data_IF_002365758416
#
_entry.id   IF_002365758416
#
_cell.length_a   1.000
_cell.length_b   1.000
_cell.length_c   1.000
_cell.angle_alpha   90.00
_cell.angle_beta   90.00
_cell.angle_gamma   90.00
#
_symmetry.space_group_name_H-M   'P 1'
#
loop_
_entity.id
_entity.type
_entity.pdbx_description
1 polymer ?
#
# COMPACT_ATOMS: atom_id res chain seq x y z
N UNK A 1 4.93 -24.34 -18.63
CA UNK A 1 5.91 -22.84 -18.28
C UNK A 1 6.42 -21.73 -19.17
N UNK A 2 7.56 -22.73 -20.15
CA UNK A 2 8.23 -22.42 -21.09
C UNK A 2 7.40 -21.25 -22.02
N UNK A 3 6.54 -22.19 -22.81
CA UNK A 3 5.30 -20.87 -23.90
C UNK A 3 4.46 -19.88 -23.51
N UNK A 4 4.49 -20.30 -22.36
CA UNK A 4 3.70 -18.82 -21.78
C UNK A 4 5.04 -17.42 -21.70
N UNK A 5 6.09 -18.20 -20.66
CA UNK A 5 7.55 -16.80 -20.79
C UNK A 5 7.35 -16.48 -22.08
N UNK A 6 7.56 -17.40 -23.69
CA UNK A 6 7.99 -16.84 -24.84
C UNK A 6 6.73 -16.26 -24.92
N UNK A 7 5.38 -16.31 -25.18
CA UNK A 7 4.23 -15.45 -25.28
C UNK A 7 4.71 -13.91 -24.77
N UNK A 8 4.79 -14.26 -23.38
CA UNK A 8 5.32 -12.84 -22.80
C UNK A 8 6.27 -11.89 -23.17
N UNK A 9 7.41 -12.71 -23.56
CA UNK A 9 8.42 -12.28 -24.13
C UNK A 9 8.03 -11.56 -25.91
N UNK A 10 7.57 -12.40 -26.63
CA UNK A 10 7.08 -11.70 -27.71
C UNK A 10 6.07 -10.91 -28.01
N UNK A 11 6.13 -10.31 -27.06
CA UNK A 11 4.92 -9.28 -26.94
C UNK A 11 4.55 -8.55 -25.33
N UNK A 12 5.08 -7.73 -24.92
CA UNK A 12 5.27 -7.61 -23.49
C UNK A 12 4.52 -6.51 -23.46
N UNK A 13 3.97 -5.62 -24.78
CA UNK A 13 3.33 -4.41 -25.07
C UNK A 13 1.42 -5.00 -24.61
N UNK A 14 1.33 -6.22 -25.28
CA UNK A 14 -0.05 -6.52 -25.12
C UNK A 14 -0.66 -7.01 -23.75
N UNK A 15 0.52 -7.90 -23.36
CA UNK A 15 0.61 -8.19 -21.90
C UNK A 15 0.41 -7.10 -20.86
N UNK A 16 0.86 -5.60 -21.06
CA UNK A 16 0.69 -4.86 -19.93
C UNK A 16 -0.51 -4.48 -20.30
N UNK A 17 -0.79 -3.68 -21.34
CA UNK A 17 -1.99 -3.13 -21.96
C UNK A 17 -3.65 -3.82 -21.45
N UNK A 18 -2.86 -5.01 -21.61
CA UNK A 18 -4.08 -6.36 -20.96
C UNK A 18 -4.28 -6.44 -19.55
N UNK A 19 -3.48 -6.20 -19.21
CA UNK A 19 -3.33 -6.20 -17.32
C UNK A 19 -3.98 -4.88 -16.58
N UNK A 20 -3.41 -3.70 -17.53
CA UNK A 20 -3.75 -2.23 -17.00
C UNK A 20 -5.40 -2.10 -17.44
N UNK A 21 -5.73 -2.75 -18.59
CA UNK A 21 -7.29 -2.95 -18.85
C UNK A 21 -8.06 -3.06 -18.10
N UNK A 22 -7.46 -4.45 -17.38
CA UNK A 22 -8.37 -5.14 -16.56
C UNK A 22 -7.89 -4.91 -15.11
N UNK A 23 -7.15 -4.40 -14.55
CA UNK A 23 -7.34 -3.57 -13.16
C UNK A 23 -8.33 -2.44 -13.53
N UNK A 24 -8.51 -1.32 -14.32
CA UNK A 24 -9.08 -0.21 -14.72
C UNK A 24 -10.83 -0.51 -14.69
N UNK A 25 -10.98 -2.15 -15.12
CA UNK A 25 -12.40 -2.65 -15.16
C UNK A 25 -12.56 -3.19 -14.10
N UNK A 26 -11.10 -3.71 -12.76
CA UNK A 26 -11.80 -4.01 -12.12
C UNK A 26 -11.98 -2.95 -10.66
N UNK A 27 -11.39 -2.23 -10.89
CA UNK A 27 -11.57 -0.69 -10.28
C UNK A 27 -12.89 -0.12 -10.22
N UNK A 28 -13.53 -0.29 -11.65
CA UNK A 28 -14.75 0.56 -12.01
C UNK A 28 -16.18 -0.32 -10.96
N UNK A 29 -15.38 -2.09 -11.34
CA UNK A 29 -16.07 -2.68 -10.84
C UNK A 29 -16.78 -2.65 -9.30
N UNK A 30 -15.52 -2.53 -8.42
CA UNK A 30 -15.23 -2.06 -7.25
C UNK A 30 -15.86 -0.67 -6.41
N UNK A 31 -15.58 0.32 -7.14
CA UNK A 31 -16.06 1.50 -7.05
C UNK A 31 -17.49 1.81 -7.14
N UNK A 32 -18.21 0.54 -8.38
CA UNK A 32 -19.49 1.02 -8.68
C UNK A 32 -20.58 0.54 -7.46
N UNK A 33 -21.26 1.60 -7.26
CA UNK A 33 -22.67 1.27 -6.23
C UNK A 33 -23.24 0.00 -6.27
N UNK A 34 -23.60 -0.73 -6.93
CA UNK A 34 -24.11 -1.85 -7.06
C UNK A 34 -22.88 -2.87 -7.22
N UNK A 35 -21.53 -2.54 -6.89
CA UNK A 35 -20.55 -3.76 -6.97
C UNK A 35 -20.31 -4.54 -5.91
N UNK A 36 -18.94 -5.02 -5.93
CA UNK A 36 -18.39 -5.57 -4.28
C UNK A 36 -18.80 -5.13 -3.02
N UNK A 37 -18.25 -4.01 -2.98
CA UNK A 37 -19.01 -3.52 -1.64
C UNK A 37 -20.18 -2.59 -1.59
N UNK A 38 -21.22 -2.97 -2.23
CA UNK A 38 -22.40 -1.93 -2.16
C UNK A 38 -22.65 -1.88 -0.86
N UNK A 39 -22.47 -2.53 0.46
CA UNK A 39 -22.77 -1.67 1.75
C UNK A 39 -21.42 -1.13 2.33
N UNK A 40 -20.58 -0.74 1.95
CA UNK A 40 -19.24 0.15 1.98
C UNK A 40 -18.24 0.71 1.24
N UNK A 41 -18.99 1.34 0.40
CA UNK A 41 -18.62 2.11 -0.40
C UNK A 41 -17.20 2.30 -0.37
N UNK A 42 -16.37 2.63 -1.87
CA UNK A 42 -15.01 2.50 -1.61
C UNK A 42 -14.99 4.29 -1.63
N UNK A 43 -14.31 4.56 -0.64
CA UNK A 43 -14.36 5.89 -0.04
C UNK A 43 -12.71 6.67 -0.68
N UNK A 44 -12.03 5.38 -0.33
CA UNK A 44 -10.57 5.86 -0.45
C UNK A 44 -9.52 4.72 -1.14
N UNK A 45 -8.48 4.86 -2.35
CA UNK A 45 -7.64 3.81 -2.77
C UNK A 45 -6.43 4.36 -2.96
N UNK A 46 -5.36 3.60 -2.29
CA UNK A 46 -3.95 4.03 -2.61
C UNK A 46 -3.51 2.41 -3.71
N UNK A 47 -2.79 2.75 -5.14
CA UNK A 47 -2.35 1.32 -5.45
C UNK A 47 -1.30 2.05 -6.01
N UNK A 48 -0.39 1.02 -6.02
CA UNK A 48 1.33 0.88 -6.50
C UNK A 48 1.42 -0.24 -6.94
N UNK A 49 2.37 -0.64 -8.64
CA UNK A 49 2.54 -1.36 -9.38
C UNK A 49 3.71 -1.21 -9.06
N UNK A 50 4.27 -2.85 -8.62
CA UNK A 50 5.33 -3.47 -8.52
C UNK A 50 6.19 -4.17 -9.56
N UNK A 51 7.37 -4.23 -9.73
CA UNK A 51 8.05 -4.95 -10.64
C UNK A 51 9.26 -5.52 -10.11
N UNK A 52 8.61 -6.50 -9.35
CA UNK A 52 10.09 -7.37 -8.42
C UNK A 52 10.63 -8.24 -10.13
N UNK A 53 11.84 -9.18 -9.28
CA UNK A 53 12.54 -10.06 -9.92
C UNK A 53 12.02 -10.97 -11.24
N UNK A 54 10.53 -11.20 -10.73
CA UNK A 54 9.64 -11.76 -11.36
C UNK A 54 9.40 -11.30 -12.87
N UNK A 55 9.55 -10.03 -13.01
CA UNK A 55 9.28 -9.19 -14.01
C UNK A 55 7.87 -9.31 -14.23
N UNK A 56 7.13 -8.79 -13.93
CA UNK A 56 5.72 -9.12 -14.13
C UNK A 56 4.95 -8.22 -13.14
N UNK A 57 4.24 -7.46 -13.57
CA UNK A 57 2.87 -6.06 -12.65
C UNK A 57 2.62 -6.97 -11.75
N UNK A 58 2.94 -6.47 -10.28
CA UNK A 58 2.95 -6.85 -8.92
C UNK A 58 1.46 -5.47 -8.31
N UNK A 59 0.69 -5.78 -8.06
CA UNK A 59 -0.14 -4.87 -7.32
C UNK A 59 -0.19 -4.85 -6.11
N UNK A 60 0.37 -3.98 -5.29
CA UNK A 60 -0.48 -3.30 -3.66
C UNK A 60 -1.16 -2.44 -3.50
N UNK A 61 -2.24 -2.88 -3.03
CA UNK A 61 -3.11 -1.36 -2.96
C UNK A 61 -3.93 -1.38 -1.47
N UNK A 62 -4.13 -0.34 -0.71
CA UNK A 62 -4.81 0.10 0.20
C UNK A 62 -6.43 0.16 -0.25
N UNK A 63 -7.30 0.33 0.38
CA UNK A 63 -8.69 -0.04 0.11
C UNK A 63 -9.12 0.60 1.23
N UNK A 64 -9.93 1.83 0.99
CA UNK A 64 -10.44 1.97 2.43
C UNK A 64 -12.38 2.73 2.11
N UNK A 65 -13.09 1.69 3.07
CA UNK A 65 -14.16 1.53 2.65
C UNK A 65 -14.97 2.50 3.89
N UNK A 66 -16.30 3.02 2.92
CA UNK A 66 -16.96 3.86 4.02
C UNK A 66 -17.47 2.85 5.09
N UNK A 67 -17.97 3.60 6.67
CA UNK A 67 -18.77 2.76 6.94
C UNK A 67 -17.97 1.27 7.61
N UNK A 68 -16.91 0.80 7.11
CA UNK A 68 -16.44 -0.13 7.59
C UNK A 68 -15.64 -0.34 9.38
N UNK A 69 -16.40 -1.22 10.02
CA UNK A 69 -16.30 -0.97 11.09
C UNK A 69 -14.43 -0.51 11.92
N UNK A 70 -14.38 -0.13 12.73
CA UNK A 70 -13.18 0.49 13.50
C UNK A 70 -12.59 -0.36 14.28
N UNK A 71 -11.69 -0.85 14.75
CA UNK A 71 -11.00 -1.76 15.80
C UNK A 71 -10.74 -1.15 16.77
N UNK A 72 -11.97 -1.37 18.03
CA UNK A 72 -11.09 -0.93 19.44
C UNK A 72 -10.77 -1.99 20.26
N UNK A 73 -9.76 -2.14 20.43
CA UNK A 73 -9.57 -3.56 21.72
C UNK A 73 -10.26 -3.20 22.89
N UNK A 74 -10.85 -2.02 23.62
CA UNK A 74 -11.64 -1.79 24.80
C UNK A 74 -13.17 -2.10 24.31
N UNK A 75 -13.14 -2.39 23.17
CA UNK A 75 -14.98 -2.76 22.89
C UNK A 75 -15.26 -3.89 22.06
N UNK A 76 -15.79 -4.62 23.42
CA UNK A 76 -16.08 -5.90 22.59
C UNK A 76 -16.89 -6.08 21.28
N UNK A 77 -18.23 -4.71 21.40
CA UNK A 77 -18.72 -4.98 20.24
C UNK A 77 -18.40 -4.43 18.76
N UNK A 78 -16.96 -3.45 18.73
CA UNK A 78 -16.15 -3.16 18.15
C UNK A 78 -15.76 -4.48 17.10
N UNK A 79 -14.45 -5.42 18.37
CA UNK A 79 -14.25 -6.28 17.75
C UNK A 79 -15.25 -7.28 17.42
N UNK A 80 -16.23 -7.60 17.62
CA UNK A 80 -17.37 -8.20 16.96
C UNK A 80 -17.74 -7.74 15.64
N UNK A 81 -17.95 -6.93 15.35
CA UNK A 81 -18.45 -6.12 13.83
C UNK A 81 -16.68 -5.81 13.15
N UNK A 82 -16.00 -6.28 13.31
CA UNK A 82 -14.41 -6.18 12.43
C UNK A 82 -14.50 -7.94 12.16
N UNK A 83 -14.70 -8.54 12.78
CA UNK A 83 -14.55 -9.59 12.79
C UNK A 83 -15.89 -10.44 11.91
N UNK A 84 -17.26 -9.81 12.00
CA UNK A 84 -18.34 -10.15 11.22
C UNK A 84 -18.19 -10.09 9.94
N UNK A 85 -16.96 -8.18 9.68
CA UNK A 85 -17.00 -8.15 8.51
C UNK A 85 -16.17 -8.45 7.75
N UNK A 86 -14.83 -8.82 8.66
CA UNK A 86 -14.00 -9.87 8.00
C UNK A 86 -14.30 -11.34 7.00
N UNK A 87 -15.11 -12.08 7.87
CA UNK A 87 -15.92 -13.25 7.68
C UNK A 87 -16.50 -13.02 6.37
N UNK A 88 -17.44 -11.95 5.93
CA UNK A 88 -18.22 -11.30 4.81
C UNK A 88 -17.28 -11.35 3.89
N UNK A 89 -15.88 -10.49 4.17
CA UNK A 89 -15.07 -9.78 2.63
C UNK A 89 -14.34 -10.92 2.46
N UNK A 90 -13.34 -11.65 3.92
CA UNK A 90 -11.91 -12.53 3.68
C UNK A 90 -12.47 -13.98 3.75
N UNK A 91 -11.93 -15.01 2.82
CA UNK A 91 -12.28 -16.12 2.59
C UNK A 91 -10.37 -17.02 2.26
N UNK A 92 -10.46 -18.01 2.83
CA UNK A 92 -9.32 -18.96 3.08
C UNK A 92 -10.44 -20.23 3.26
N UNK A 93 -11.11 -20.19 2.18
CA UNK A 93 -11.68 -22.00 2.15
C UNK A 93 -10.53 -22.49 0.82
N UNK A 94 -10.82 -23.71 0.98
CA UNK A 94 -9.61 -24.77 -0.01
C UNK A 94 -10.83 -25.41 -0.67
N UNK A 95 -11.93 -25.33 -0.47
CA UNK A 95 -13.26 -26.19 -1.24
C UNK A 95 -13.77 -25.48 -1.16
N UNK A 96 -14.35 -24.09 -1.52
CA UNK A 96 -15.65 -23.11 -1.97
C UNK A 96 -16.29 -24.20 -3.13
N UNK A 97 -17.37 -23.96 -2.64
CA UNK A 97 -18.65 -24.75 -3.35
C UNK A 97 -18.69 -23.68 -4.71
N UNK A 98 -18.31 -22.53 -4.80
CA UNK A 98 -18.83 -21.64 -5.79
C UNK A 98 -17.78 -21.42 -6.86
N UNK A 99 -16.39 -22.00 -6.49
CA UNK A 99 -15.26 -21.72 -7.23
C UNK A 99 -14.13 -23.22 -7.52
N UNK A 100 -13.66 -23.05 -8.69
CA UNK A 100 -13.18 -24.23 -9.80
C UNK A 100 -11.96 -24.57 -8.24
N UNK A 101 -11.52 -25.81 -8.57
CA UNK A 101 -9.95 -25.85 -8.00
C UNK A 101 -9.34 -24.85 -8.59
N UNK A 102 -8.71 -24.86 -9.91
CA UNK A 102 -7.80 -23.92 -10.30
C UNK A 102 -7.67 -22.76 -10.09
N UNK A 103 -8.78 -22.24 -9.44
CA UNK A 103 -8.79 -20.76 -8.97
C UNK A 103 -8.56 -21.05 -7.41
N UNK A 104 -8.54 -21.65 -7.08
CA UNK A 104 -8.17 -21.89 -5.64
C UNK A 104 -6.79 -22.35 -5.48
N UNK A 105 -6.28 -23.04 -6.55
CA UNK A 105 -4.52 -23.09 -6.51
C UNK A 105 -4.09 -22.25 -6.60
N UNK A 106 -4.37 -20.89 -7.11
CA UNK A 106 -3.97 -19.37 -6.81
C UNK A 106 -3.66 -19.02 -5.85
N UNK A 107 -4.29 -19.26 -5.00
CA UNK A 107 -4.26 -19.05 -3.54
C UNK A 107 -3.74 -19.53 -2.91
N UNK A 108 -3.11 -21.08 -3.31
CA UNK A 108 -2.32 -22.07 -2.48
C UNK A 108 -1.08 -21.34 -2.49
N UNK A 109 -0.10 -21.07 -1.18
CA UNK A 109 0.96 -21.07 -1.33
C UNK A 109 2.18 -22.23 -1.71
N UNK A 110 2.76 -21.99 -2.45
CA UNK A 110 3.85 -23.05 -3.15
C UNK A 110 5.34 -22.76 -2.60
N UNK A 111 5.70 -23.21 -1.57
CA UNK A 111 7.10 -23.23 -0.85
C UNK A 111 8.01 -22.74 -2.01
N UNK A 112 9.01 -21.58 -2.56
CA UNK A 112 10.14 -21.66 -3.11
C UNK A 112 11.29 -21.17 -2.63
N UNK A 113 12.16 -21.05 -3.19
CA UNK A 113 13.27 -19.88 -3.00
C UNK A 113 13.10 -18.43 -2.04
N UNK A 114 12.24 -17.74 -2.84
CA UNK A 114 11.77 -16.35 -2.73
C UNK A 114 11.00 -16.01 -1.31
N UNK A 115 10.42 -17.38 -0.73
CA UNK A 115 9.87 -17.36 0.79
C UNK A 115 11.00 -17.70 1.60
N UNK A 116 11.57 -18.25 1.49
CA UNK A 116 12.81 -18.76 2.10
C UNK A 116 13.39 -17.61 3.16
N UNK A 117 12.91 -17.64 4.32
CA UNK A 117 14.23 -16.55 5.13
C UNK A 117 15.20 -17.15 6.36
N UNK A 118 15.95 -17.23 6.21
CA UNK A 118 16.74 -17.65 7.19
C UNK A 118 16.82 -17.00 8.86
N UNK A 119 16.76 -17.78 10.20
CA UNK A 119 16.66 -17.18 11.11
C UNK A 119 16.93 -17.74 12.32
N UNK A 120 18.11 -17.86 12.71
CA UNK A 120 18.79 -18.39 13.89
C UNK A 120 19.15 -19.84 13.40
N UNK A 121 19.88 -20.17 12.15
CA UNK A 121 19.87 -21.12 11.76
C UNK A 121 18.87 -22.07 11.06
N UNK A 122 17.69 -21.85 11.07
CA UNK A 122 16.24 -22.15 10.70
C UNK A 122 15.72 -21.55 9.28
N UNK A 123 15.41 -22.90 8.46
CA UNK A 123 14.68 -21.62 7.45
C UNK A 123 13.33 -22.10 7.69
N UNK A 124 12.57 -20.57 7.81
CA UNK A 124 10.89 -20.43 8.00
C UNK A 124 10.39 -19.75 6.82
N UNK A 125 9.58 -19.92 6.68
CA UNK A 125 8.78 -19.26 5.45
C UNK A 125 8.73 -17.58 5.60
N UNK A 126 8.76 -16.75 5.16
CA UNK A 126 9.16 -15.08 5.02
C UNK A 126 7.10 -14.69 5.38
N UNK A 127 6.62 -15.50 4.72
CA UNK A 127 4.88 -14.71 4.98
C UNK A 127 4.22 -15.74 6.11
N UNK A 128 5.05 -16.93 7.08
CA UNK A 128 4.13 -17.30 8.13
C UNK A 128 3.65 -18.44 7.87
N UNK A 129 4.22 -19.34 6.77
CA UNK A 129 3.01 -20.46 6.19
C UNK A 129 3.96 -21.68 7.13
N UNK A 130 3.21 -22.66 7.30
CA UNK A 130 1.89 -22.84 7.50
C UNK A 130 1.09 -21.77 8.23
N UNK A 131 -0.32 -21.35 7.99
CA UNK A 131 -0.64 -20.63 9.31
C UNK A 131 -1.57 -21.79 10.05
N UNK A 132 -1.79 -21.15 11.34
CA UNK A 132 -2.39 -21.50 12.49
C UNK A 132 -3.71 -22.13 11.96
N UNK A 133 -4.61 -23.37 11.92
CA UNK A 133 -5.61 -23.48 12.19
C UNK A 133 -6.77 -23.18 12.94
N UNK A 134 -7.70 -22.25 13.15
CA UNK A 134 -8.50 -21.81 13.55
C UNK A 134 -9.93 -21.83 13.54
N UNK A 135 -10.64 -22.21 14.74
CA UNK A 135 -12.22 -22.11 14.81
C UNK A 135 -13.01 -21.19 14.37
N UNK A 136 -12.74 -20.36 14.87
CA UNK A 136 -13.59 -18.49 13.81
C UNK A 136 -12.27 -18.05 14.09
N UNK A 137 -12.57 -16.79 13.62
CA UNK A 137 -11.79 -15.42 12.91
C UNK A 137 -12.12 -14.76 14.41
N UNK A 138 -10.56 -14.64 14.81
CA UNK A 138 -10.31 -13.67 16.08
C UNK A 138 -9.63 -12.86 16.05
N UNK A 139 -9.26 -11.99 16.91
CA UNK A 139 -8.53 -10.66 16.41
C UNK A 139 -7.82 -10.82 17.85
N UNK A 140 -6.68 -11.68 17.84
CA UNK A 140 -6.01 -11.50 19.44
C UNK A 140 -4.80 -10.40 19.53
N UNK A 141 -4.69 -10.37 20.71
CA UNK A 141 -3.65 -9.20 21.22
C UNK A 141 -2.67 -10.15 22.42
N UNK A 142 -1.37 -9.55 22.23
CA UNK A 142 -0.51 -9.76 23.02
C UNK A 142 -0.80 -9.51 24.59
N UNK A 143 0.00 -10.51 25.29
CA UNK A 143 -0.50 -10.48 26.91
C UNK A 143 0.11 -9.15 27.12
N UNK A 144 -1.14 -8.51 28.00
CA UNK A 144 -0.73 -7.52 28.99
C UNK A 144 0.19 -7.55 29.82
N UNK A 145 0.63 -5.93 30.27
CA UNK A 145 1.87 -5.84 31.65
C UNK A 145 1.86 -7.02 32.99
N UNK A 146 -0.01 -7.19 33.09
CA UNK A 146 -0.15 -7.84 33.99
C UNK A 146 -0.87 -9.54 33.65
N UNK A 147 -0.37 -9.45 32.62
CA UNK A 147 -1.10 -11.28 32.30
C UNK A 147 0.70 -11.73 31.42
N UNK A 148 1.50 -11.19 32.46
CA UNK A 148 3.32 -11.64 31.65
C UNK A 148 3.51 -12.91 32.11
N UNK A 149 3.73 -13.92 31.21
CA UNK A 149 4.37 -15.34 30.92
C UNK A 149 5.62 -15.35 31.65
N UNK A 150 5.86 -15.52 32.80
CA UNK A 150 7.22 -16.47 33.03
C UNK A 150 7.83 -16.93 31.89
N UNK A 151 9.46 -16.57 32.63
CA UNK A 151 10.58 -16.88 32.29
C UNK A 151 10.02 -18.56 31.58
N UNK A 152 9.80 -19.42 32.59
CA UNK A 152 9.56 -21.01 32.56
C UNK A 152 8.51 -20.97 31.48
N UNK A 153 7.10 -20.87 31.74
CA UNK A 153 5.70 -20.57 30.94
C UNK A 153 6.54 -20.48 29.29
N UNK A 154 7.56 -19.47 29.21
CA UNK A 154 7.57 -18.82 27.74
C UNK A 154 8.61 -19.91 27.34
N UNK A 155 9.01 -20.50 28.02
CA UNK A 155 10.48 -21.90 27.37
C UNK A 155 9.10 -23.45 27.26
N UNK A 156 8.31 -23.36 28.00
CA UNK A 156 7.37 -24.76 28.04
C UNK A 156 6.43 -24.56 26.76
N UNK A 157 6.26 -23.39 26.22
CA UNK A 157 4.94 -22.58 25.25
C UNK A 157 6.15 -22.46 23.86
N UNK A 158 7.29 -22.33 23.86
CA UNK A 158 8.24 -22.45 22.59
C UNK A 158 8.53 -23.85 22.31
N UNK A 159 8.62 -24.95 23.39
CA UNK A 159 8.60 -25.84 22.99
C UNK A 159 7.52 -26.93 22.61
N UNK A 160 6.05 -26.78 23.35
CA UNK A 160 4.96 -26.91 22.37
C UNK A 160 4.90 -26.49 20.80
N UNK A 161 5.22 -24.92 20.80
CA UNK A 161 5.40 -24.43 19.40
C UNK A 161 6.05 -25.51 18.34
N UNK A 162 6.84 -25.33 18.89
CA UNK A 162 7.86 -26.47 17.27
C UNK A 162 7.52 -27.79 17.58
N UNK A 163 6.99 -28.49 18.41
CA UNK A 163 6.28 -29.69 17.95
C UNK A 163 4.87 -29.09 16.93
N UNK A 164 3.74 -28.01 16.99
CA UNK A 164 2.79 -28.04 16.98
C UNK A 164 3.39 -27.26 15.46
N UNK A 165 4.32 -26.78 15.20
CA UNK A 165 4.70 -26.40 13.47
C UNK A 165 5.36 -27.66 13.20
N UNK A 166 6.03 -28.48 13.51
CA UNK A 166 6.48 -29.60 13.07
C UNK A 166 5.16 -30.46 12.24
N UNK A 167 4.18 -30.70 13.11
CA UNK A 167 2.62 -31.34 12.66
C UNK A 167 2.64 -30.96 11.66
N UNK A 168 1.96 -28.81 11.69
CA UNK A 168 1.25 -28.52 10.58
C UNK A 168 2.29 -28.46 9.32
N UNK A 169 3.17 -28.43 9.73
CA UNK A 169 4.31 -29.12 8.38
C UNK A 169 3.93 -29.99 7.43
N UNK A 170 4.05 -31.69 8.51
CA UNK A 170 3.00 -32.95 8.02
C UNK A 170 1.59 -32.55 7.65
N UNK A 171 0.88 -31.88 8.28
CA UNK A 171 -0.37 -31.51 7.48
C UNK A 171 -0.20 -30.52 5.98
N UNK A 172 0.47 -29.62 6.32
CA UNK A 172 0.68 -28.87 4.87
C UNK A 172 1.53 -29.48 3.82
N UNK A 173 1.62 -31.23 3.57
CA UNK A 173 1.81 -31.77 2.70
C UNK A 173 0.72 -32.85 2.31
N UNK A 174 -0.06 -32.81 3.07
CA UNK A 174 -0.75 -33.93 2.94
C UNK A 174 -2.36 -33.11 2.44
N UNK A 175 -2.48 -32.62 0.76
CA UNK A 175 -3.60 -31.67 0.53
C UNK A 175 -5.27 -32.18 0.52
N UNK A 176 -5.36 -33.89 0.42
CA UNK A 176 -6.37 -34.38 0.71
C UNK A 176 -6.75 -34.51 2.35
N UNK A 177 -5.98 -34.50 3.02
CA UNK A 177 -6.36 -34.43 4.56
C UNK A 177 -7.82 -33.85 4.87
N UNK A 178 -8.72 -34.10 5.50
CA UNK A 178 -10.12 -33.95 6.24
C UNK A 178 -9.95 -33.41 7.19
N UNK A 179 -9.32 -33.50 8.15
CA UNK A 179 -8.61 -33.06 9.23
C UNK A 179 -9.29 -32.00 9.77
N UNK A 180 -10.43 -32.07 10.74
CA UNK A 180 -11.32 -31.07 11.04
C UNK A 180 -10.32 -30.11 12.94
N UNK A 181 -10.46 -29.22 12.82
CA UNK A 181 -9.95 -28.34 14.06
C UNK A 181 -9.77 -28.91 15.62
N UNK A 182 -10.90 -29.83 16.02
CA UNK A 182 -10.97 -30.71 16.89
C UNK A 182 -10.25 -31.93 16.87
N UNK A 183 -9.95 -32.59 15.44
CA UNK A 183 -9.30 -33.70 15.47
C UNK A 183 -7.63 -33.39 15.61
N UNK A 184 -7.39 -32.24 14.92
CA UNK A 184 -5.98 -31.22 15.10
C UNK A 184 -5.41 -31.36 16.62
N UNK A 185 -6.69 -30.56 17.21
CA UNK A 185 -6.35 -30.39 18.53
C UNK A 185 -5.99 -31.50 19.81
N UNK A 186 -6.35 -32.28 19.07
CA UNK A 186 -6.73 -34.15 20.02
C UNK A 186 -4.91 -34.32 19.50
N UNK A 187 -4.73 -34.61 18.08
CA UNK A 187 -3.50 -34.87 17.62
C UNK A 187 -2.11 -34.53 18.40
N UNK A 188 -1.96 -32.64 18.30
CA UNK A 188 -1.47 -32.19 18.96
C UNK A 188 -1.45 -32.30 20.63
N UNK A 189 -2.47 -32.98 20.80
CA UNK A 189 -2.47 -32.96 23.04
C UNK A 189 -3.07 -31.56 23.58
N UNK A 190 -3.38 -30.54 22.91
CA UNK A 190 -3.68 -29.33 23.28
C UNK A 190 -5.25 -29.31 23.22
N UNK A 191 -5.62 -28.29 24.70
CA UNK A 191 -6.93 -28.03 24.63
C UNK A 191 -6.94 -26.43 23.93
N UNK A 192 -7.52 -25.67 23.44
CA UNK A 192 -8.21 -24.66 22.20
C UNK A 192 -7.81 -23.32 23.33
N UNK A 193 -8.09 -23.51 24.78
CA UNK A 193 -7.17 -22.39 25.73
C UNK A 193 -5.59 -22.19 25.35
N UNK A 194 -5.06 -23.60 25.73
CA UNK A 194 -3.51 -23.10 25.85
C UNK A 194 -2.82 -23.23 24.19
N UNK A 195 -4.17 -23.60 23.10
CA UNK A 195 -3.50 -23.63 21.85
C UNK A 195 -3.36 -21.94 21.56
N UNK A 196 -4.39 -20.84 22.38
CA UNK A 196 -4.67 -19.77 22.09
C UNK A 196 -3.46 -18.78 22.46
N UNK A 197 -3.27 -19.43 23.88
CA UNK A 197 -2.09 -19.07 24.74
C UNK A 197 -0.84 -19.04 24.25
N UNK A 198 -0.41 -20.44 23.40
CA UNK A 198 0.67 -20.56 22.88
C UNK A 198 0.85 -19.26 21.52
N UNK A 199 -0.50 -19.08 20.68
CA UNK A 199 -0.30 -18.44 19.67
C UNK A 199 -0.21 -16.96 19.99
N UNK A 200 -0.37 -16.69 20.86
CA UNK A 200 -0.88 -14.80 21.46
C UNK A 200 0.83 -14.75 22.38
N UNK A 201 1.63 -15.33 22.86
CA UNK A 201 2.82 -15.55 23.36
C UNK A 201 3.82 -14.98 22.58
N UNK A 202 3.73 -15.11 20.77
CA UNK A 202 4.66 -14.36 20.21
C UNK A 202 4.13 -12.93 19.17
N UNK A 203 2.82 -12.52 19.76
CA UNK A 203 2.45 -11.27 19.24
C UNK A 203 2.90 -10.11 20.30
N UNK A 204 3.50 -8.88 19.16
CA UNK A 204 4.18 -7.80 19.47
C UNK A 204 2.08 -6.71 19.86
N UNK A 205 1.63 -6.86 18.69
CA UNK A 205 1.04 -5.71 18.54
C UNK A 205 -0.58 -7.28 18.17
N UNK A 206 -1.90 -6.33 17.77
CA UNK A 206 -3.07 -7.18 17.80
C UNK A 206 -3.22 -7.81 16.25
N UNK A 207 -3.67 -9.04 16.54
CA UNK A 207 -3.38 -9.40 14.25
C UNK A 207 -4.65 -10.47 14.35
N UNK A 208 -5.26 -10.24 13.58
CA UNK A 208 -5.96 -10.89 12.98
C UNK A 208 -5.71 -12.60 12.82
N UNK A 209 -6.27 -13.01 13.11
CA UNK A 209 -6.50 -15.14 12.96
C UNK A 209 -7.35 -15.44 12.53
N UNK A 210 -7.19 -15.80 10.49
CA UNK A 210 -8.93 -16.14 10.21
C UNK A 210 -9.53 -17.49 10.71
N UNK A 211 -10.56 -17.67 10.67
CA UNK A 211 -11.32 -19.12 10.86
C UNK A 211 -10.42 -19.61 9.60
N UNK A 212 -10.07 -21.17 10.06
CA UNK A 212 -9.39 -21.80 9.06
C UNK A 212 -8.91 -23.09 9.09
N UNK A 213 -9.86 -23.83 8.82
CA UNK A 213 -9.30 -25.24 8.62
C UNK A 213 -8.23 -26.01 8.51
N UNK A 214 -7.49 -27.72 8.72
CA UNK A 214 -6.22 -27.92 9.04
C UNK A 214 -6.01 -27.62 7.27
N UNK A 215 -6.70 -28.59 6.28
CA UNK A 215 -6.54 -28.52 4.81
C UNK A 215 -5.94 -26.86 4.39
N UNK A 216 -6.71 -25.84 5.02
CA UNK A 216 -6.68 -24.22 4.39
C UNK A 216 -5.72 -23.63 4.77
N UNK A 217 -4.24 -24.43 5.65
CA UNK A 217 -3.04 -24.02 6.09
C UNK A 217 -2.49 -23.03 5.34
N UNK A 218 -2.37 -23.31 3.76
CA UNK A 218 -1.36 -22.64 2.69
C UNK A 218 -2.42 -21.83 1.92
N UNK A 219 -3.61 -21.47 2.12
CA UNK A 219 -4.11 -20.87 1.34
C UNK A 219 -4.18 -19.05 1.79
N UNK A 220 -3.97 -18.75 1.25
CA UNK A 220 -3.64 -16.84 1.33
C UNK A 220 -5.22 -16.23 1.24
N UNK A 221 -5.23 -15.74 2.37
CA UNK A 221 -6.54 -14.69 2.34
C UNK A 221 -6.64 -14.04 1.01
N UNK A 222 -8.32 -14.25 0.30
CA UNK A 222 -8.58 -14.08 -0.78
C UNK A 222 -10.06 -13.40 -0.51
N UNK A 223 -10.48 -12.57 -1.65
CA UNK A 223 -11.81 -12.26 -1.89
C UNK A 223 -12.44 -12.85 -2.48
N UNK A 224 -13.63 -13.84 -2.84
CA UNK A 224 -14.23 -14.69 -3.23
C UNK A 224 -14.73 -13.85 -4.91
N UNK A 225 -15.10 -13.05 -4.55
CA UNK A 225 -15.83 -11.67 -6.27
C UNK A 225 -14.37 -11.67 -6.44
N UNK A 226 -13.25 -10.66 -6.33
CA UNK A 226 -12.61 -10.37 -6.70
C UNK A 226 -11.58 -11.64 -7.69
N UNK A 227 -11.47 -12.86 -7.03
CA UNK A 227 -10.75 -13.65 -7.41
C UNK A 227 -11.64 -14.36 -8.78
N UNK A 228 -12.92 -14.09 -8.68
CA UNK A 228 -13.63 -14.64 -9.81
C UNK A 228 -13.26 -13.88 -10.90
N UNK A 229 -13.56 -12.48 -10.85
CA UNK A 229 -13.19 -11.22 -12.16
C UNK A 229 -11.32 -11.18 -11.94
N UNK A 230 -10.50 -11.29 -11.55
CA UNK A 230 -9.51 -11.01 -11.42
C UNK A 230 -8.27 -12.36 -11.61
N UNK A 231 -9.18 -13.45 -11.36
CA UNK A 231 -8.37 -14.42 -11.56
C UNK A 231 -6.82 -14.80 -10.99
N UNK A 232 -6.08 -13.88 -10.20
CA UNK A 232 -5.18 -14.07 -9.72
C UNK A 232 -4.73 -14.16 -8.10
N UNK A 233 -3.41 -14.00 -7.89
CA UNK A 233 -3.29 -14.63 -6.22
C UNK A 233 -3.30 -13.50 -5.49
N UNK A 234 -3.93 -13.14 -4.65
CA UNK A 234 -4.12 -12.49 -3.05
C UNK A 234 -3.53 -12.72 -1.96
N UNK A 235 -3.53 -11.81 -1.34
CA UNK A 235 -3.07 -11.96 0.21
C UNK A 235 -3.92 -10.80 1.27
N UNK A 236 -5.41 -10.24 1.16
CA UNK A 236 -5.90 -9.47 1.63
C UNK A 236 -5.94 -9.49 3.36
N UNK A 237 -5.92 -8.29 3.61
CA UNK A 237 -5.49 -8.51 5.10
C UNK A 237 -6.30 -6.94 6.03
N UNK A 238 -6.95 -7.62 7.01
CA UNK A 238 -8.21 -6.48 7.53
C UNK A 238 -6.85 -5.89 8.64
N UNK A 239 -6.55 -4.03 8.31
CA UNK A 239 -5.63 -3.42 9.39
C UNK A 239 -6.33 -2.88 10.55
N UNK A 240 -5.49 -3.56 11.68
CA UNK A 240 -6.26 -3.07 12.80
C UNK A 240 -5.73 -1.99 13.34
N UNK A 241 -4.70 -1.09 12.79
CA UNK A 241 -4.09 -0.09 13.41
C UNK A 241 -3.29 0.56 12.84
N UNK A 242 -3.99 2.18 12.70
CA UNK A 242 -3.90 3.00 11.55
C UNK A 242 -1.70 3.20 11.28
N UNK A 243 -1.69 3.65 12.00
CA UNK A 243 -0.07 3.16 12.40
C UNK A 243 0.35 2.19 11.17
N UNK A 244 0.67 0.79 11.43
CA UNK A 244 0.79 0.03 10.86
C UNK A 244 0.29 0.32 9.24
N UNK A 245 -0.77 0.71 8.86
CA UNK A 245 -1.07 1.64 7.54
C UNK A 245 -0.27 2.07 6.58
N UNK A 246 0.61 3.41 7.55
CA UNK A 246 1.03 4.15 7.28
C UNK A 246 2.27 3.67 7.20
N UNK A 247 2.95 2.44 7.96
CA UNK A 247 4.16 2.01 7.91
C UNK A 247 4.18 1.07 6.63
N UNK A 248 3.14 0.28 6.27
CA UNK A 248 3.16 -0.42 5.41
C UNK A 248 3.17 0.64 3.84
N UNK A 249 2.33 1.78 3.70
CA UNK A 249 2.50 2.65 2.93
C UNK A 249 3.89 3.16 2.69
N UNK A 250 4.77 3.56 3.70
CA UNK A 250 5.95 4.05 3.85
C UNK A 250 7.30 2.94 3.44
N UNK A 251 6.95 1.87 3.69
CA UNK A 251 7.84 0.99 3.55
C UNK A 251 7.66 0.31 1.96
N UNK A 252 6.78 0.29 1.16
CA UNK A 252 6.71 0.18 -0.18
C UNK A 252 7.11 1.52 -0.88
N UNK A 253 7.13 2.40 -0.99
CA UNK A 253 7.38 4.02 -1.16
C UNK A 253 8.91 4.10 -1.24
N UNK A 254 9.72 3.16 -0.30
CA UNK A 254 11.12 3.37 0.20
C UNK A 254 11.18 2.16 -1.25
N UNK A 255 10.83 1.52 -1.37
CA UNK A 255 11.44 0.05 -1.55
C UNK A 255 12.41 -0.30 -2.91
N UNK A 256 11.90 0.61 -3.89
CA UNK A 256 12.41 1.02 -5.40
C UNK A 256 13.69 1.23 -4.57
N UNK A 257 14.00 1.89 -4.00
CA UNK A 257 15.37 3.33 -3.66
C UNK A 257 16.38 2.89 -3.05
N UNK A 258 16.15 2.03 -2.29
CA UNK A 258 17.58 1.82 -1.13
C UNK A 258 18.94 1.18 -1.47
N UNK A 259 18.73 0.42 -2.97
CA UNK A 259 20.46 0.17 -3.31
C UNK A 259 21.08 1.48 -4.40
N UNK A 260 20.15 1.80 -5.35
CA UNK A 260 20.30 2.79 -6.18
C UNK A 260 20.76 4.37 -5.56
N UNK A 261 20.12 4.25 -4.09
CA UNK A 261 20.06 5.71 -3.37
C UNK A 261 22.11 5.86 -2.88
N UNK A 262 22.25 4.55 -2.20
CA UNK A 262 23.47 4.21 -2.08
C UNK A 262 24.72 4.49 -3.28
N UNK A 263 24.47 3.70 -3.99
CA UNK A 263 25.48 4.19 -4.97
C UNK A 263 25.44 5.28 -5.77
N UNK A 264 24.30 6.17 -5.90
CA UNK A 264 24.31 7.49 -6.34
C UNK A 264 24.78 7.97 -5.39
N UNK A 265 24.56 8.61 -4.37
CA UNK A 265 25.10 9.12 -3.29
C UNK A 265 26.47 8.76 -3.44
N UNK A 266 27.56 7.55 -3.03
CA UNK A 266 28.94 7.26 -3.57
C UNK A 266 29.10 8.23 -4.51
N UNK A 267 28.55 8.01 -5.54
CA UNK A 267 29.37 8.56 -6.92
C UNK A 267 29.27 10.20 -6.75
N UNK A 268 28.03 10.59 -6.15
CA UNK A 268 28.42 12.10 -6.04
C UNK A 268 29.19 12.56 -4.89
N UNK A 269 29.45 12.02 -4.15
CA UNK A 269 30.34 12.21 -2.89
C UNK A 269 31.63 12.16 -3.40
N UNK A 270 31.87 11.43 -4.05
CA UNK A 270 33.76 11.06 -5.35
C UNK A 270 33.44 12.44 -5.98
N UNK A 271 32.33 12.62 -7.14
CA UNK A 271 32.47 13.51 -7.32
C UNK A 271 32.65 15.22 -7.42
N UNK A 272 32.40 14.92 -5.88
CA UNK A 272 32.32 16.23 -5.41
C UNK A 272 34.08 16.97 -4.56
N UNK A 273 35.04 15.51 -4.43
CA UNK A 273 36.28 16.02 -4.04
C UNK A 273 37.07 16.67 -5.62
N UNK A 274 36.75 15.94 -6.82
CA UNK A 274 37.10 16.66 -7.59
C UNK A 274 36.09 17.92 -8.74
N UNK A 275 37.27 19.01 -9.68
CA UNK A 275 37.16 19.73 -9.75
C UNK A 275 36.34 19.32 -11.39
N UNK A 276 35.42 18.51 -11.56
CA UNK A 276 34.86 18.32 -12.27
C UNK A 276 33.59 18.91 -13.16
N UNK A 277 33.58 19.29 -14.23
CA UNK A 277 31.88 19.95 -14.79
C UNK A 277 30.99 19.35 -14.17
N UNK A 278 29.66 20.05 -14.56
CA UNK A 278 28.34 19.66 -14.07
C UNK A 278 27.81 18.42 -15.07
N UNK A 279 28.41 18.84 -16.26
CA UNK A 279 28.43 17.63 -17.55
C UNK A 279 28.94 16.22 -17.17
N UNK A 280 30.23 16.78 -16.71
CA UNK A 280 30.76 15.05 -16.30
C UNK A 280 30.53 14.88 -15.47
N UNK A 281 29.65 15.12 -14.43
CA UNK A 281 29.15 14.61 -12.89
C UNK A 281 28.14 14.18 -13.18
N UNK A 282 27.21 14.38 -14.10
CA UNK A 282 25.66 13.96 -14.50
C UNK A 282 26.35 12.10 -15.53
N UNK A 283 27.33 12.55 -16.49
CA UNK A 283 27.76 11.42 -17.28
C UNK A 283 28.62 10.12 -16.42
N UNK A 284 29.03 10.09 -15.46
CA UNK A 284 29.41 9.43 -14.10
C UNK A 284 27.76 8.94 -13.32
N UNK A 285 27.29 9.70 -13.33
CA UNK A 285 26.22 9.37 -12.36
C UNK A 285 25.12 8.64 -13.10
N UNK A 286 24.89 9.03 -14.67
CA UNK A 286 24.01 8.14 -15.47
C UNK A 286 24.41 6.86 -15.65
N UNK A 287 26.21 6.99 -15.93
CA UNK A 287 26.45 5.59 -16.47
C UNK A 287 26.27 4.71 -15.46
N UNK A 288 26.75 4.63 -14.05
CA UNK A 288 26.59 3.94 -12.66
C UNK A 288 25.20 3.45 -12.81
N UNK A 289 24.28 4.85 -13.23
CA UNK A 289 22.95 4.44 -12.80
C UNK A 289 22.48 3.28 -13.74
N UNK A 290 22.59 3.64 -14.89
CA UNK A 290 22.29 2.58 -16.17
C UNK A 290 23.03 1.29 -16.03
N UNK A 291 24.27 1.23 -15.30
CA UNK A 291 24.77 -0.17 -14.97
C UNK A 291 24.05 -0.77 -14.11
N UNK A 292 23.70 -0.54 -13.53
CA UNK A 292 23.03 -1.16 -12.10
C UNK A 292 22.05 -0.88 -12.05
N UNK A 293 21.36 -0.50 -12.86
CA UNK A 293 19.82 -0.86 -12.94
C UNK A 293 19.19 -1.98 -13.87
N UNK A 294 18.61 -2.79 -13.95
CA UNK A 294 17.81 -3.91 -14.46
C UNK A 294 16.24 -3.73 -13.99
N UNK A 295 15.79 -3.90 -15.62
CA UNK A 295 14.38 -3.05 -15.80
C UNK A 295 13.92 -4.66 -16.76
N UNK A 296 12.46 -5.28 -16.59
CA UNK A 296 12.13 -6.10 -16.82
C UNK A 296 11.04 -5.70 -18.04
N UNK A 297 10.99 -5.89 -19.40
CA UNK A 297 10.17 -5.81 -20.62
C UNK A 297 8.76 -5.31 -20.44
N UNK A 298 8.12 -5.54 -19.12
CA UNK A 298 7.01 -5.40 -19.16
C UNK A 298 6.76 -3.70 -18.10
N UNK A 299 7.84 -3.56 -17.49
CA UNK A 299 8.21 -2.27 -16.49
C UNK A 299 8.88 -1.21 -17.87
N UNK A 300 9.34 -1.60 -18.79
CA UNK A 300 9.99 -0.37 -19.36
C UNK A 300 8.95 -0.18 -20.36
N UNK A 301 8.06 -0.99 -20.92
CA UNK A 301 6.82 -0.39 -21.23
C UNK A 301 5.97 0.44 -20.75
N UNK A 302 5.72 -0.23 -19.21
CA UNK A 302 4.82 1.15 -18.48
C UNK A 302 5.55 2.50 -18.58
N UNK A 303 6.78 2.43 -18.52
CA UNK A 303 7.37 3.64 -18.78
C UNK A 303 7.43 4.53 -19.92
N UNK A 304 7.66 3.52 -21.02
CA UNK A 304 7.58 4.12 -22.44
C UNK A 304 5.67 4.45 -23.00
N UNK A 305 4.86 3.98 -22.42
CA UNK A 305 3.45 4.19 -22.80
C UNK A 305 2.93 5.32 -21.27
N UNK A 306 3.77 5.70 -20.73
CA UNK A 306 3.45 6.69 -19.82
C UNK A 306 2.23 6.14 -18.81
N UNK A 307 2.24 5.07 -18.44
CA UNK A 307 1.60 4.49 -17.27
C UNK A 307 1.19 4.84 -16.24
N UNK A 308 0.65 4.80 -15.80
CA UNK A 308 1.19 5.36 -14.00
C UNK A 308 1.14 4.31 -13.14
N UNK A 309 2.23 4.59 -12.49
CA UNK A 309 2.80 3.28 -11.54
C UNK A 309 2.07 2.86 -10.37
N UNK A 310 1.55 4.41 -9.89
CA UNK A 310 0.77 4.62 -8.69
C UNK A 310 -0.64 5.74 -8.77
N UNK A 311 -1.46 4.97 -8.68
CA UNK A 311 -3.37 5.51 -8.63
C UNK A 311 -3.62 5.91 -7.14
N UNK A 312 -3.91 6.99 -6.97
CA UNK A 312 -4.59 7.41 -5.82
C UNK A 312 -5.87 8.26 -5.29
N UNK A 313 -6.86 7.66 -4.50
CA UNK A 313 -8.47 8.73 -4.90
C UNK A 313 -7.40 10.05 -4.53
N UNK A 314 -6.59 10.64 -3.46
CA UNK A 314 -6.20 11.61 -3.34
C UNK A 314 -5.01 12.21 -4.08
N UNK A 315 -4.93 13.50 -3.87
CA UNK A 315 -4.05 14.60 -4.73
C UNK A 315 -3.00 14.32 -3.35
N UNK A 316 -1.78 14.46 -3.85
CA UNK A 316 -0.44 15.00 -3.24
C UNK A 316 0.37 16.44 -3.40
N UNK A 317 0.73 17.35 -2.56
CA UNK A 317 1.14 18.46 -2.42
C UNK A 317 2.67 18.22 -1.62
N UNK A 318 3.18 18.80 -2.69
CA UNK A 318 4.69 18.88 -2.28
C UNK A 318 4.96 20.19 -1.16
N UNK A 319 5.43 20.09 -0.07
CA UNK A 319 5.46 21.70 0.94
C UNK A 319 7.17 21.30 0.87
N UNK A 320 7.67 22.21 0.74
CA UNK A 320 9.18 22.66 0.74
C UNK A 320 9.34 22.94 2.37
N UNK A 321 10.09 21.90 3.18
CA UNK A 321 10.09 22.43 4.48
C UNK A 321 11.21 23.32 4.45
N UNK A 322 12.67 23.28 3.52
CA UNK A 322 13.93 23.68 3.85
C UNK A 322 13.71 25.23 4.53
N UNK A 323 15.03 25.46 4.80
CA UNK A 323 15.79 26.71 5.23
C UNK A 323 14.86 27.81 4.34
N UNK A 324 14.39 29.00 4.24
CA UNK A 324 14.28 29.93 3.35
C UNK A 324 15.51 30.25 2.24
N UNK A 325 16.83 30.23 2.85
CA UNK A 325 18.00 30.28 2.19
C UNK A 325 18.18 29.88 1.34
N UNK A 326 17.64 28.39 1.54
CA UNK A 326 18.11 26.69 0.65
C UNK A 326 16.74 26.62 -0.10
N UNK A 327 15.50 27.35 -0.36
CA UNK A 327 14.24 27.35 -1.14
C UNK A 327 14.43 27.36 -2.50
N UNK A 328 14.17 26.94 -3.39
CA UNK A 328 14.61 26.84 -4.71
C UNK A 328 13.21 27.66 -5.31
N UNK A 329 13.68 28.71 -5.90
CA UNK A 329 12.41 29.25 -6.87
C UNK A 329 12.37 29.46 -8.23
N UNK A 330 11.17 28.95 -8.35
CA UNK A 330 10.58 28.96 -9.90
C UNK A 330 10.76 30.67 -10.71
N UNK A 331 11.55 30.84 -11.78
CA UNK A 331 11.67 31.96 -12.28
C UNK A 331 10.18 32.12 -13.21
N UNK A 332 9.73 33.02 -13.60
CA UNK A 332 8.27 33.55 -14.35
C UNK A 332 8.93 33.14 -15.59
N UNK A 333 8.00 32.92 -16.42
CA UNK A 333 8.62 33.16 -17.80
C UNK A 333 8.97 33.95 -18.29
N UNK A 334 9.78 34.03 -19.77
CA UNK A 334 10.68 35.13 -20.22
C UNK A 334 9.52 36.34 -20.40
N UNK A 335 7.89 35.78 -21.20
CA UNK A 335 7.51 36.84 -21.56
C UNK A 335 7.01 37.65 -20.60
N UNK A 336 6.83 37.08 -19.20
CA UNK A 336 6.48 38.01 -18.51
C UNK A 336 7.44 38.54 -17.63
N UNK A 337 8.98 38.08 -17.37
CA UNK A 337 9.90 38.89 -16.91
C UNK A 337 10.17 40.01 -17.59
N UNK A 338 10.67 39.57 -19.24
CA UNK A 338 10.57 41.23 -20.10
C UNK A 338 9.35 42.19 -19.83
N UNK A 339 8.19 42.31 -19.40
CA UNK A 339 7.30 42.70 -19.29
C UNK A 339 7.98 43.40 -18.17
N UNK A 340 8.31 43.26 -17.00
CA UNK A 340 8.44 43.51 -15.84
C UNK A 340 9.61 45.20 -16.19
N UNK A 341 8.94 46.05 -15.06
CA UNK A 341 10.00 46.99 -14.56
C UNK A 341 11.58 46.39 -15.00
N UNK A 342 13.05 47.60 -15.12
CA UNK A 342 14.42 46.43 -15.31
C UNK A 342 14.53 47.11 -13.73
N UNK A 343 13.76 47.11 -12.62
CA UNK A 343 14.63 47.07 -11.47
C UNK A 343 13.41 46.23 -10.43
N UNK A 344 12.57 45.44 -11.42
CA UNK A 344 11.61 44.66 -10.77
C UNK A 344 12.29 44.08 -9.98
N UNK A 345 12.15 43.28 -8.34
CA UNK A 345 12.26 41.76 -8.34
C UNK A 345 11.46 40.81 -7.61
N UNK A 346 9.99 41.31 -8.67
CA UNK A 346 8.81 40.38 -8.35
C UNK A 346 9.91 39.26 -9.65
N UNK A 347 10.60 38.64 -10.02
CA UNK A 347 11.17 37.65 -10.70
C UNK A 347 10.73 36.23 -11.11
N UNK A 348 10.13 35.92 -9.77
CA UNK A 348 9.85 34.31 -8.73
C UNK A 348 8.52 34.07 -9.13
N UNK A 349 7.72 33.18 -9.50
CA UNK A 349 6.80 32.19 -9.27
C UNK A 349 6.20 32.12 -7.88
N UNK A 350 5.43 32.83 -7.35
CA UNK A 350 4.61 32.62 -5.33
C UNK A 350 4.50 31.21 -5.55
N UNK A 351 5.00 30.41 -4.23
CA UNK A 351 4.94 29.03 -3.92
C UNK A 351 3.60 29.05 -3.09
N UNK A 352 3.30 27.91 -2.73
CA UNK A 352 2.37 27.26 -1.44
C UNK A 352 2.90 28.55 -0.37
N UNK A 353 4.10 28.30 -0.09
CA UNK A 353 4.74 29.21 0.73
C UNK A 353 4.47 30.49 1.04
N UNK A 354 4.55 31.21 -0.02
CA UNK A 354 4.40 32.83 0.14
C UNK A 354 2.81 33.36 0.00
N UNK A 355 1.97 32.08 -0.87
CA UNK A 355 0.88 32.04 -0.51
C UNK A 355 0.35 31.90 0.91
N UNK A 356 0.52 31.08 1.70
CA UNK A 356 0.02 31.12 2.97
C UNK A 356 0.22 31.80 3.98
N UNK A 357 1.50 32.17 3.53
CA UNK A 357 2.48 33.87 4.27
C UNK A 357 1.45 35.36 3.80
N UNK A 358 0.90 34.83 2.58
CA UNK A 358 -0.08 36.44 2.59
C UNK A 358 -1.68 35.75 2.43
N UNK A 359 -1.87 34.49 3.60
CA UNK A 359 -3.27 34.19 3.71
C UNK A 359 -3.83 35.10 4.20
N UNK A 360 -5.41 35.66 4.38
CA UNK A 360 -6.63 36.51 5.33
C UNK A 360 -5.89 36.17 6.70
N UNK A 361 -6.44 37.37 7.59
CA UNK A 361 -6.04 37.64 9.14
C UNK A 361 -6.95 36.75 9.49
N UNK A 362 -8.27 36.61 8.98
CA UNK A 362 -9.54 35.12 9.37
C UNK A 362 -8.94 34.06 9.31
N UNK A 363 -7.94 33.66 8.75
CA UNK A 363 -7.19 32.18 8.68
C UNK A 363 -5.99 32.28 9.87
N UNK A 364 -5.71 33.03 10.63
CA UNK A 364 -4.60 32.87 11.61
C UNK A 364 -4.67 31.51 12.62
N UNK A 365 -5.40 30.82 12.62
CA UNK A 365 -6.06 29.78 13.30
C UNK A 365 -5.79 28.27 12.23
N UNK A 366 -5.26 28.87 10.99
CA UNK A 366 -4.97 27.61 9.81
C UNK A 366 -3.51 27.12 9.70
N UNK A 367 -3.02 26.29 10.33
CA UNK A 367 -1.41 26.15 9.85
C UNK A 367 -1.48 25.68 8.11
N UNK A 368 0.06 26.01 8.12
CA UNK A 368 0.65 25.64 6.90
C UNK A 368 -0.11 24.36 6.19
N UNK A 369 0.15 22.94 7.09
CA UNK A 369 -0.43 21.72 6.42
C UNK A 369 -1.97 21.70 6.00
N UNK A 370 -2.72 22.34 6.67
CA UNK A 370 -4.12 22.10 6.89
C UNK A 370 -4.66 23.21 5.44
N UNK A 371 -3.95 24.19 5.23
CA UNK A 371 -3.58 25.27 4.39
C UNK A 371 -3.40 24.60 3.07
N UNK A 372 -2.36 24.13 2.74
CA UNK A 372 -2.11 22.95 1.81
C UNK A 372 -2.90 21.84 1.12
N UNK A 373 -3.78 20.99 1.96
CA UNK A 373 -4.29 20.29 2.00
C UNK A 373 -6.07 20.35 1.83
N UNK A 374 -6.37 22.03 2.40
CA UNK A 374 -7.86 21.89 1.93
C UNK A 374 -8.25 23.15 1.19
N UNK A 375 -7.50 24.16 0.86
CA UNK A 375 -7.72 24.94 0.25
C UNK A 375 -6.97 25.64 -1.14
N UNK A 376 -7.63 25.96 -2.08
CA UNK A 376 -7.01 26.19 -3.46
C UNK A 376 -7.53 27.59 -3.94
N UNK A 377 -5.96 28.06 -4.48
CA UNK A 377 -6.00 29.64 -4.49
C UNK A 377 -6.46 29.41 -6.23
N UNK A 378 -7.20 30.34 -6.29
CA UNK A 378 -7.62 30.98 -8.09
C UNK A 378 -7.54 32.48 -8.33
N UNK A 379 -6.94 33.17 -9.16
CA UNK A 379 -6.56 34.26 -9.71
C UNK A 379 -8.24 34.78 -10.12
N UNK A 380 -9.11 34.22 -9.89
CA UNK A 380 -10.34 35.04 -10.36
C UNK A 380 -11.36 35.09 -9.38
N UNK A 381 -11.67 36.27 -8.55
CA UNK A 381 -13.06 35.97 -8.22
C UNK A 381 -14.22 35.02 -8.81
N UNK A 382 -14.43 33.98 -8.42
CA UNK A 382 -15.67 33.05 -9.29
C UNK A 382 -16.49 33.08 -8.17
N UNK A 383 -17.69 33.67 -8.44
CA UNK A 383 -19.27 33.48 -7.49
C UNK A 383 -20.05 31.98 -8.10
N UNK A 384 -19.43 31.52 -9.10
CA UNK A 384 -20.57 30.17 -9.50
C UNK A 384 -19.53 29.75 -10.12
N UNK A 385 -20.09 28.08 -9.97
CA UNK A 385 -19.59 27.10 -10.39
C UNK A 385 -19.34 26.60 -12.04
N UNK A 386 -18.11 27.23 -12.31
CA UNK A 386 -17.50 26.49 -13.58
C UNK A 386 -16.19 26.12 -13.49
N UNK A 387 -15.80 24.93 -13.71
CA UNK A 387 -14.34 24.46 -13.72
C UNK A 387 -14.53 24.82 -15.19
N UNK A 388 -12.99 25.90 -14.70
CA UNK A 388 -12.56 26.08 -15.95
C UNK A 388 -10.78 25.36 -16.53
N UNK A 389 -11.19 24.22 -17.36
CA UNK A 389 -10.33 23.68 -17.65
C UNK A 389 -9.18 24.11 -18.09
N UNK A 390 -7.64 23.91 -17.54
CA UNK A 390 -6.43 24.17 -18.21
C UNK A 390 -6.46 22.96 -18.96
N UNK A 391 -6.21 22.82 -19.95
CA UNK A 391 -5.72 21.74 -20.92
C UNK A 391 -3.93 21.52 -20.56
N UNK A 392 -4.14 20.72 -19.97
CA UNK A 392 -2.73 18.95 -20.30
C UNK A 392 -3.13 18.39 -18.62
N UNK A 393 -3.71 17.58 -18.54
CA UNK A 393 -3.76 16.38 -17.74
C UNK A 393 -5.44 15.69 -17.35
N UNK A 394 -5.49 14.60 -18.33
CA UNK A 394 -7.19 14.20 -18.31
C UNK A 394 -7.23 13.26 -17.42
N UNK A 395 -7.40 13.17 -16.30
CA UNK A 395 -8.43 12.56 -14.84
C UNK A 395 -8.99 13.02 -14.15
N UNK A 396 -10.05 13.31 -14.27
CA UNK A 396 -11.51 13.68 -13.77
C UNK A 396 -11.65 12.55 -12.42
N UNK A 397 -11.87 13.28 -11.22
CA UNK A 397 -12.30 13.17 -9.83
C UNK A 397 -12.72 14.29 -9.12
N UNK A 398 -14.39 14.06 -9.42
CA UNK A 398 -15.86 15.01 -8.76
C UNK A 398 -15.18 14.00 -7.18
N UNK A 399 -15.22 15.97 -6.10
CA UNK A 399 -15.22 15.27 -4.56
C UNK A 399 -16.10 16.43 -4.36
N UNK A 400 -17.33 16.19 -4.47
CA UNK A 400 -18.32 16.72 -3.53
C UNK A 400 -18.09 17.26 -2.34
N UNK A 401 -17.24 18.42 -2.25
CA UNK A 401 -17.14 18.71 -0.20
C UNK A 401 -18.19 20.17 -0.39
N UNK A 402 -19.24 19.77 0.59
CA UNK A 402 -20.67 20.91 1.04
C UNK A 402 -19.71 21.79 1.79
N UNK A 403 -18.75 22.67 1.91
CA UNK A 403 -18.80 23.64 2.70
C UNK A 403 -18.59 24.87 1.65
N UNK A 404 -20.00 25.97 1.94
CA UNK A 404 -20.18 26.78 1.48
C UNK A 404 -19.51 28.05 2.71
N UNK A 405 -18.13 28.16 1.78
CA UNK A 405 -18.04 29.26 2.55
C UNK A 405 -17.60 30.54 1.51
N UNK A 406 -17.41 31.37 1.51
CA UNK A 406 -17.47 32.70 0.39
C UNK A 406 -15.94 32.49 0.11
N UNK A 407 -15.81 33.12 -1.02
CA UNK A 407 -14.10 33.11 -1.18
C UNK A 407 -13.31 34.40 -0.94
N UNK A 408 -12.42 33.96 0.15
CA UNK A 408 -11.23 34.95 0.75
C UNK A 408 -10.40 35.73 0.46
N UNK A 409 -10.47 37.17 0.18
CA UNK A 409 -8.96 37.45 -0.80
C UNK A 409 -7.36 38.00 -0.02
N UNK A 410 -6.92 37.83 -0.98
CA UNK A 410 -4.93 37.18 -0.34
C UNK A 410 -4.77 38.84 0.02
N UNK A 411 -4.00 38.99 1.02
CA UNK A 411 -3.76 39.84 1.16
C UNK A 411 -2.43 40.95 0.02
N UNK A 412 -2.05 40.06 -0.19
CA UNK A 412 -0.84 40.87 -1.66
C UNK A 412 -2.12 40.93 -2.83
N UNK A 413 -3.50 40.76 -2.52
CA UNK A 413 -4.76 41.05 -3.47
C UNK A 413 -4.24 39.83 -4.81
N UNK A 414 -3.03 39.01 -5.20
CA UNK A 414 -3.11 38.20 -5.99
C UNK A 414 -3.60 37.15 -6.18
N UNK A 415 -4.74 36.80 -5.75
CA UNK A 415 -5.71 35.53 -5.40
C UNK A 415 -6.94 35.89 -4.81
N UNK A 416 -7.77 34.73 -4.81
CA UNK A 416 -8.81 34.16 -3.70
C UNK A 416 -8.64 32.98 -3.21
N UNK A 417 -8.56 32.81 -2.15
CA UNK A 417 -8.44 31.41 -1.64
C UNK A 417 -10.03 30.94 -1.21
N UNK A 418 -10.29 29.30 -1.63
CA UNK A 418 -11.61 28.71 -1.96
C UNK A 418 -11.42 27.59 -0.51
#
# INVERSE_FOLDING_TARGET
MKKKCDLIKQDPVICVRYFEHRLKCLWEILSASCGLFRYYELEDKYVRVEFQIRGSPHIHALIWLKNAPKYDKNNPESIKKCIEFIDKLISVSSKPTQFSEELISLQRHKHSHTCKKYVNGCIKCRFGIPYFPMRETMILEPFSDDEKLTKKEREEISKKKESVMKELEKISKDIDSSLTFDEFLVHINMNEKEYIKMIRADLKKAKVFLKRAPNGIRINAYNSQIMSLHRANMDIQFILDPYACLKYCVEYINKSENGMSKLLREALNELKKGNNTVRERLRVIANKFLNSSEISAQEAVYHILSIPLSISSRSTVFINTNRPENRISMLKSDDILQKLEPDSKDVFVEGLIEMYVNRPDEMKNVCLADFASMYNISKKKTDNDRIIENSDDEDITENESDNKTAPMKMKNGKGWIK
#
